data_IF_003135761209
#
_entry.id   IF_003135761209
#
_cell.length_a   1.000
_cell.length_b   1.000
_cell.length_c   1.000
_cell.angle_alpha   90.00
_cell.angle_beta   90.00
_cell.angle_gamma   90.00
#
_symmetry.space_group_name_H-M   'P 1'
#
loop_
_entity.id
_entity.type
_entity.pdbx_description
1 polymer ?
#
# COMPACT_ATOMS: atom_id res chain seq x y z
N UNK A 1 -21.32 7.96 -33.94
CA UNK A 1 -20.05 7.33 -33.35
C UNK A 1 -18.95 8.37 -32.91
N UNK A 2 -18.31 9.20 -33.53
CA UNK A 2 -17.90 10.64 -32.88
C UNK A 2 -18.18 10.94 -31.78
N UNK A 3 -19.19 11.60 -31.94
CA UNK A 3 -20.29 12.00 -30.80
C UNK A 3 -20.26 11.35 -29.45
N UNK A 4 -20.47 10.04 -29.95
CA UNK A 4 -20.85 9.34 -28.21
C UNK A 4 -19.23 8.73 -28.12
N UNK A 5 -17.88 8.58 -28.75
CA UNK A 5 -16.78 8.82 -27.97
C UNK A 5 -16.51 9.79 -27.36
N UNK A 6 -16.63 11.04 -27.53
CA UNK A 6 -16.51 12.22 -27.26
C UNK A 6 -17.53 12.29 -25.86
N UNK A 7 -18.24 11.92 -25.95
CA UNK A 7 -19.06 12.20 -24.50
C UNK A 7 -18.82 11.02 -23.19
N UNK A 8 -18.01 10.34 -24.02
CA UNK A 8 -16.95 8.93 -22.94
C UNK A 8 -15.90 9.65 -22.36
N UNK A 9 -15.33 10.25 -23.14
CA UNK A 9 -13.84 10.78 -23.16
C UNK A 9 -13.95 12.16 -21.97
N UNK A 10 -15.36 13.18 -22.49
CA UNK A 10 -15.56 13.90 -21.13
C UNK A 10 -16.35 13.33 -20.06
N UNK A 11 -16.30 12.45 -19.61
CA UNK A 11 -17.17 11.82 -18.36
C UNK A 11 -15.92 11.49 -17.55
N UNK A 12 -15.13 10.97 -18.27
CA UNK A 12 -13.87 10.45 -17.38
C UNK A 12 -12.75 11.79 -17.54
N UNK A 13 -12.77 12.34 -18.19
CA UNK A 13 -12.04 13.83 -18.13
C UNK A 13 -12.62 15.70 -17.71
N UNK A 14 -13.05 15.12 -16.69
CA UNK A 14 -13.56 16.65 -16.53
C UNK A 14 -13.28 18.08 -16.43
N UNK A 15 -11.62 17.96 -16.54
CA UNK A 15 -11.04 19.15 -17.12
C UNK A 15 -10.54 19.31 -18.63
N UNK A 16 -10.59 19.58 -19.96
CA UNK A 16 -10.44 20.33 -21.03
C UNK A 16 -9.67 21.07 -20.81
N UNK A 17 -7.86 21.30 -21.80
CA UNK A 17 -7.65 22.50 -21.61
C UNK A 17 -7.66 22.74 -23.40
N UNK A 18 -8.33 21.60 -24.48
CA UNK A 18 -8.10 22.48 -25.34
C UNK A 18 -9.03 21.21 -26.14
N UNK A 19 -9.38 21.17 -27.57
CA UNK A 19 -9.87 20.27 -28.12
C UNK A 19 -9.29 18.70 -27.74
N UNK A 20 -8.17 18.64 -27.98
CA UNK A 20 -7.25 17.86 -27.93
C UNK A 20 -6.89 16.65 -26.86
N UNK A 21 -6.88 17.70 -25.51
CA UNK A 21 -5.67 17.97 -24.39
C UNK A 21 -6.68 17.56 -23.30
N UNK A 22 -7.09 16.59 -22.83
CA UNK A 22 -7.55 16.48 -21.36
C UNK A 22 -7.25 16.22 -20.26
N UNK A 23 -7.16 16.88 -19.42
CA UNK A 23 -6.29 16.70 -18.10
C UNK A 23 -6.89 16.43 -16.30
N UNK A 24 -6.47 15.18 -15.95
CA UNK A 24 -7.12 15.15 -14.38
C UNK A 24 -5.99 16.04 -13.82
N UNK A 25 -6.52 16.42 -12.26
CA UNK A 25 -5.37 17.18 -11.02
C UNK A 25 -4.97 15.86 -10.64
N UNK A 26 -3.65 16.41 -9.80
CA UNK A 26 -2.88 14.81 -9.12
C UNK A 26 -3.63 14.37 -7.77
N UNK A 27 -4.39 15.97 -7.37
CA UNK A 27 -5.50 16.23 -5.88
C UNK A 27 -6.63 14.90 -6.08
N UNK A 28 -7.04 14.84 -7.55
CA UNK A 28 -8.09 14.20 -7.89
C UNK A 28 -7.78 12.85 -7.60
N UNK A 29 -7.81 12.03 -6.61
CA UNK A 29 -7.57 10.81 -6.82
C UNK A 29 -8.55 9.71 -7.21
N UNK A 30 -9.80 10.20 -7.03
CA UNK A 30 -11.02 9.36 -7.26
C UNK A 30 -10.84 9.42 -9.08
N UNK A 31 -11.04 10.55 -9.09
CA UNK A 31 -10.79 10.39 -10.91
C UNK A 31 -9.97 9.28 -11.59
N UNK A 32 -8.82 10.00 -11.11
CA UNK A 32 -7.34 9.15 -11.43
C UNK A 32 -7.96 7.42 -11.01
N UNK A 33 -8.37 7.07 -10.06
CA UNK A 33 -8.60 5.90 -9.92
C UNK A 33 -9.83 5.57 -10.58
N UNK A 34 -10.85 5.76 -10.80
CA UNK A 34 -11.59 5.70 -12.14
C UNK A 34 -11.32 5.24 -13.45
N UNK A 35 -9.97 5.86 -13.64
CA UNK A 35 -9.59 6.00 -15.36
C UNK A 35 -8.76 4.70 -15.00
N UNK A 36 -7.75 4.45 -13.71
CA UNK A 36 -6.75 3.86 -13.48
C UNK A 36 -7.89 2.00 -13.50
N UNK A 37 -8.68 2.01 -12.93
CA UNK A 37 -9.76 0.60 -12.66
C UNK A 37 -10.70 0.18 -14.07
N UNK A 38 -11.70 1.35 -14.33
CA UNK A 38 -12.52 0.92 -15.56
C UNK A 38 -11.94 1.85 -16.27
N UNK A 39 -11.70 3.18 -16.29
CA UNK A 39 -12.01 4.18 -17.62
C UNK A 39 -11.10 3.64 -18.78
N UNK A 40 -9.87 3.24 -18.46
CA UNK A 40 -9.13 2.58 -19.62
C UNK A 40 -9.76 1.48 -20.87
N UNK A 41 -10.42 0.73 -20.06
CA UNK A 41 -11.12 -0.39 -21.05
C UNK A 41 -12.29 0.12 -21.13
N UNK A 42 -13.54 1.21 -20.61
CA UNK A 42 -14.69 2.09 -20.91
C UNK A 42 -13.69 2.78 -22.50
N UNK A 43 -12.44 3.42 -22.29
CA UNK A 43 -12.00 3.99 -23.09
C UNK A 43 -11.85 3.28 -24.90
N UNK A 44 -11.25 1.85 -24.34
CA UNK A 44 -10.64 0.92 -25.02
C UNK A 44 -12.41 0.36 -26.21
N UNK A 45 -13.00 0.40 -25.46
CA UNK A 45 -14.63 -0.07 -26.00
C UNK A 45 -14.76 1.25 -27.01
N UNK A 46 -14.33 2.05 -27.38
CA UNK A 46 -14.82 3.34 -28.25
C UNK A 46 -13.58 4.20 -28.81
N UNK A 47 -12.35 3.30 -28.70
CA UNK A 47 -11.30 3.68 -29.47
C UNK A 47 -9.82 2.53 -29.36
N UNK A 48 -9.09 2.99 -29.96
CA UNK A 48 -7.87 2.53 -29.66
C UNK A 48 -7.07 3.45 -28.23
N UNK A 49 -6.60 3.08 -27.66
CA UNK A 49 -5.80 3.59 -26.53
C UNK A 49 -4.61 2.94 -26.36
N UNK A 50 -3.62 3.71 -26.29
CA UNK A 50 -1.87 3.68 -26.17
C UNK A 50 -1.93 4.19 -24.51
N UNK A 51 -0.75 3.67 -23.66
CA UNK A 51 -0.75 4.23 -23.08
C UNK A 51 0.67 4.09 -22.40
N UNK A 52 1.49 5.20 -21.58
CA UNK A 52 3.05 4.83 -21.30
C UNK A 52 3.43 3.88 -20.46
N UNK A 53 4.42 3.47 -19.86
CA UNK A 53 4.87 2.62 -18.95
C UNK A 53 4.82 3.34 -17.85
N UNK A 54 5.12 5.22 -17.71
CA UNK A 54 4.62 5.30 -16.02
C UNK A 54 2.72 5.12 -15.89
N UNK A 55 2.02 5.47 -16.70
CA UNK A 55 0.59 5.17 -16.33
C UNK A 55 0.27 3.86 -15.89
N UNK A 56 1.16 3.12 -16.69
CA UNK A 56 0.97 1.66 -16.60
C UNK A 56 1.64 0.56 -15.24
N UNK A 57 2.12 1.81 -14.66
CA UNK A 57 2.85 1.56 -12.73
C UNK A 57 2.02 2.07 -12.32
N UNK A 58 1.11 3.31 -12.14
CA UNK A 58 0.60 4.24 -11.80
C UNK A 58 -0.65 2.98 -10.60
N UNK A 59 -0.86 1.42 -10.67
CA UNK A 59 -1.56 0.81 -10.05
C UNK A 59 -0.50 -0.36 -9.52
N UNK A 60 0.21 -0.22 -8.37
CA UNK A 60 0.81 -1.46 -7.60
C UNK A 60 0.02 -3.04 -8.29
N UNK A 61 0.48 -3.79 -9.23
CA UNK A 61 0.19 -5.58 -9.25
C UNK A 61 -0.34 -5.88 -7.59
N UNK A 62 -1.44 -6.22 -7.78
CA UNK A 62 -2.12 -7.54 -6.65
C UNK A 62 -1.99 -6.61 -5.18
N UNK A 63 -2.40 -6.78 -3.78
CA UNK A 63 -2.52 -6.56 -2.87
C UNK A 63 -1.17 -7.10 -1.71
N UNK A 64 -1.02 -5.68 -0.89
CA UNK A 64 0.18 -6.10 -0.35
C UNK A 64 0.03 -6.59 0.89
N UNK A 65 1.05 -7.18 1.13
CA UNK A 65 0.97 -8.46 2.39
C UNK A 65 2.28 -7.57 3.64
N UNK A 66 2.32 -7.60 4.70
CA UNK A 66 3.59 -6.92 5.52
C UNK A 66 3.37 -7.93 6.69
N UNK A 67 4.36 -8.89 6.75
CA UNK A 67 5.16 -9.36 7.77
C UNK A 67 5.63 -8.67 8.44
N UNK A 68 5.92 -9.38 9.95
CA UNK A 68 6.91 -8.94 11.03
C UNK A 68 8.01 -9.54 10.97
N UNK A 69 9.59 -9.61 11.18
CA UNK A 69 10.45 -9.96 11.45
C UNK A 69 10.67 -9.96 12.74
N UNK A 70 10.88 -10.78 13.73
CA UNK A 70 11.47 -10.82 15.16
C UNK A 70 13.01 -11.46 15.19
N UNK A 71 13.98 -10.75 15.74
CA UNK A 71 15.66 -11.11 15.90
C UNK A 71 15.68 -10.79 17.66
N UNK A 72 16.92 -10.86 18.06
CA UNK A 72 17.09 -10.43 19.30
C UNK A 72 18.87 -10.56 19.51
N UNK A 73 19.17 -9.69 20.29
CA UNK A 73 20.20 -9.14 20.15
C UNK A 73 20.62 -8.65 21.63
N UNK A 74 21.59 -9.37 22.54
CA UNK A 74 22.19 -8.37 23.73
C UNK A 74 20.55 -8.52 25.09
N UNK A 75 19.84 -9.04 24.63
CA UNK A 75 18.29 -8.89 25.22
C UNK A 75 17.79 -8.22 24.81
N UNK A 76 17.93 -7.34 23.77
CA UNK A 76 16.81 -6.57 23.09
C UNK A 76 16.03 -7.26 21.89
N UNK A 77 14.68 -7.30 21.79
CA UNK A 77 14.14 -7.89 20.77
C UNK A 77 14.33 -6.61 19.97
N UNK A 78 14.24 -7.20 18.43
CA UNK A 78 14.10 -6.16 17.47
C UNK A 78 13.18 -6.67 16.64
N UNK A 79 12.01 -5.59 16.26
CA UNK A 79 11.12 -6.03 15.12
C UNK A 79 11.10 -4.97 14.56
N UNK A 80 10.65 -5.56 12.98
CA UNK A 80 11.01 -4.84 11.57
C UNK A 80 9.71 -5.29 10.39
N UNK A 81 8.93 -4.48 10.25
CA UNK A 81 8.18 -4.71 9.11
C UNK A 81 8.65 -5.54 7.89
N UNK A 82 8.52 -6.40 7.18
CA UNK A 82 8.77 -7.48 6.00
C UNK A 82 8.06 -6.73 5.54
N UNK A 83 7.90 -6.46 4.30
CA UNK A 83 7.19 -5.92 2.92
C UNK A 83 7.70 -5.56 1.49
N UNK A 84 7.46 -6.69 0.78
CA UNK A 84 7.87 -6.67 -0.57
C UNK A 84 7.12 -5.26 -1.50
N UNK A 85 8.05 -5.04 -1.80
CA UNK A 85 7.33 -3.29 -3.18
C UNK A 85 6.53 -2.23 -2.17
N UNK A 86 6.51 -2.48 -0.99
CA UNK A 86 6.17 -0.99 0.14
C UNK A 86 7.26 -0.48 0.70
N UNK A 87 7.16 0.88 0.19
CA UNK A 87 8.53 1.72 0.77
C UNK A 87 8.74 1.90 2.29
N UNK A 88 9.06 1.44 2.82
CA UNK A 88 9.50 1.20 4.35
C UNK A 88 9.01 2.39 5.47
N UNK A 89 9.43 3.28 4.63
CA UNK A 89 8.88 5.30 5.19
C UNK A 89 7.54 5.37 5.02
N UNK A 90 6.36 4.37 4.30
CA UNK A 90 5.29 4.59 3.93
C UNK A 90 4.24 3.38 4.74
N UNK A 91 4.98 2.71 5.32
CA UNK A 91 4.12 1.42 6.00
C UNK A 91 3.25 1.50 7.04
N UNK A 92 3.58 2.47 7.78
CA UNK A 92 2.41 3.21 9.10
C UNK A 92 1.70 3.65 8.27
N UNK A 93 1.42 4.62 7.40
CA UNK A 93 0.26 5.32 6.21
C UNK A 93 -0.26 4.02 5.61
N UNK A 94 0.30 2.61 5.44
CA UNK A 94 -0.45 2.00 4.48
C UNK A 94 -1.45 1.41 5.63
N UNK A 95 -1.12 0.76 6.95
CA UNK A 95 -1.55 0.47 7.96
C UNK A 95 -2.71 1.04 8.31
N UNK A 96 -2.54 2.47 8.07
CA UNK A 96 -3.77 3.45 8.88
C UNK A 96 -4.91 3.65 7.93
N UNK A 97 -4.49 3.34 6.33
CA UNK A 97 -5.94 2.94 5.42
C UNK A 97 -5.86 1.62 5.40
N UNK A 98 -5.48 0.55 6.18
CA UNK A 98 -5.66 -0.76 6.34
C UNK A 98 -7.24 -1.05 7.19
N UNK A 99 -6.42 -0.02 8.54
CA UNK A 99 -7.57 0.16 10.17
C UNK A 99 -8.83 0.88 9.37
N UNK A 100 -8.56 1.67 8.46
CA UNK A 100 -10.00 3.06 8.26
C UNK A 100 -10.75 2.08 7.05
N UNK A 101 -10.68 0.46 6.90
CA UNK A 101 -11.31 -0.20 5.57
C UNK A 101 -11.48 0.16 4.49
N UNK A 102 -10.09 1.18 3.63
CA UNK A 102 -10.47 1.77 2.79
C UNK A 102 -9.71 0.82 1.70
N UNK A 103 -10.62 1.36 0.32
CA UNK A 103 -10.33 -0.13 -0.92
C UNK A 103 -9.10 0.19 -1.34
N UNK A 104 -8.55 1.11 -1.56
CA UNK A 104 -7.05 1.53 -2.02
C UNK A 104 -6.10 2.41 -1.34
N UNK A 105 -4.58 2.33 -1.26
CA UNK A 105 -4.37 3.65 -0.55
C UNK A 105 -2.88 4.17 -1.94
N UNK A 106 -2.81 5.29 -2.06
CA UNK A 106 -2.04 6.39 -2.21
C UNK A 106 -0.34 6.21 -2.03
N UNK A 107 0.56 5.74 -2.73
CA UNK A 107 1.93 5.95 -1.79
C UNK A 107 2.13 7.45 -2.12
N UNK A 108 3.30 8.15 -1.58
CA UNK A 108 3.84 9.43 -1.75
C UNK A 108 4.51 9.66 -3.27
N UNK A 109 5.25 8.67 -4.03
CA UNK A 109 5.31 8.83 -5.31
C UNK A 109 4.05 8.33 -6.60
N UNK A 110 2.83 8.86 -5.95
CA UNK A 110 1.94 8.64 -6.68
C UNK A 110 1.41 7.06 -7.37
N UNK A 111 2.19 6.16 -6.71
CA UNK A 111 1.13 5.19 -7.10
C UNK A 111 0.36 4.32 -6.05
N UNK A 112 -0.77 4.05 -6.46
CA UNK A 112 -1.98 3.22 -5.42
C UNK A 112 -1.57 2.11 -5.50
N UNK A 113 -1.90 0.97 -4.96
CA UNK A 113 -2.60 -0.02 -3.99
C UNK A 113 -3.81 -0.44 -3.87
N UNK A 114 -4.23 -1.59 -4.12
CA UNK A 114 -5.71 -2.07 -4.00
C UNK A 114 -5.56 -2.89 -2.48
N UNK A 115 -6.14 -2.76 -1.71
CA UNK A 115 -6.12 -3.16 -0.31
C UNK A 115 -7.17 -4.00 -0.38
N UNK A 116 -7.98 -4.56 -0.96
CA UNK A 116 -9.06 -5.84 -0.68
C UNK A 116 -8.10 -6.98 -0.40
N UNK A 117 -7.45 -7.32 -0.44
CA UNK A 117 -6.80 -8.85 0.06
C UNK A 117 -5.03 -8.27 0.74
N UNK A 118 -5.71 -7.14 0.75
CA UNK A 118 -4.25 -6.78 2.12
C UNK A 118 -4.35 -7.60 3.20
N UNK A 119 -2.64 -8.06 3.68
CA UNK A 119 -3.09 -8.21 5.19
C UNK A 119 -1.74 -7.79 5.48
N UNK A 120 -1.99 -7.10 6.68
CA UNK A 120 -1.10 -6.58 7.46
C UNK A 120 -1.94 -6.77 9.21
N UNK A 121 -2.17 -8.19 9.38
CA UNK A 121 -2.66 -8.31 10.30
C UNK A 121 -1.62 -8.46 11.60
N UNK A 122 -0.74 -9.24 11.34
CA UNK A 122 0.55 -9.18 12.39
C UNK A 122 0.65 -8.06 12.72
N UNK A 123 1.42 -7.20 11.66
CA UNK A 123 1.52 -5.74 11.88
C UNK A 123 0.63 -4.86 12.87
N UNK A 124 -0.53 -5.17 12.43
CA UNK A 124 -1.56 -4.40 13.08
C UNK A 124 -1.93 -4.61 14.57
N UNK A 125 -1.70 -5.88 15.22
CA UNK A 125 -1.68 -7.02 15.89
C UNK A 125 -0.67 -5.94 17.41
N UNK A 126 0.67 -5.96 16.69
CA UNK A 126 2.39 -5.68 17.51
C UNK A 126 1.68 -4.34 17.30
N UNK A 127 1.59 -3.50 16.59
CA UNK A 127 1.12 -2.11 16.86
C UNK A 127 0.32 -1.44 17.60
N UNK A 128 -0.61 -2.47 17.80
CA UNK A 128 -1.76 -2.50 18.86
C UNK A 128 -1.52 -2.57 20.19
N UNK A 129 -0.78 -3.63 20.55
CA UNK A 129 -0.18 -3.91 21.96
C UNK A 129 0.99 -3.74 22.38
N UNK A 130 1.40 -3.26 21.40
CA UNK A 130 2.95 -2.05 22.03
C UNK A 130 2.84 -0.69 21.86
N UNK A 131 1.52 -0.15 21.71
CA UNK A 131 1.54 1.35 21.29
C UNK A 131 2.64 1.60 20.53
N UNK A 132 2.49 1.26 19.25
CA UNK A 132 3.66 2.12 18.50
C UNK A 132 2.72 3.04 17.47
N UNK A 133 3.92 3.87 17.43
CA UNK A 133 3.16 5.36 16.56
C UNK A 133 3.63 5.10 14.93
N UNK A 134 3.00 5.92 13.91
CA UNK A 134 3.33 5.64 12.72
C UNK A 134 5.23 5.97 12.45
N UNK A 135 5.46 6.99 13.15
CA UNK A 135 7.26 7.22 12.92
C UNK A 135 8.15 5.67 14.17
N UNK A 136 7.70 5.24 15.09
CA UNK A 136 7.79 3.97 14.85
C UNK A 136 8.19 2.83 13.55
N UNK A 137 6.82 3.03 13.39
CA UNK A 137 7.12 1.87 12.36
C UNK A 137 7.57 2.38 11.33
N UNK A 138 7.20 3.29 10.89
CA UNK A 138 8.62 4.19 9.50
C UNK A 138 9.81 3.89 9.71
N UNK A 139 10.39 3.72 11.02
CA UNK A 139 11.86 3.25 11.09
C UNK A 139 12.25 2.47 10.71
N UNK A 140 11.34 1.36 10.45
CA UNK A 140 11.64 -0.04 9.70
C UNK A 140 12.60 -0.93 10.88
N UNK A 141 12.53 -0.47 12.07
CA UNK A 141 13.38 -1.15 13.40
C UNK A 141 12.81 -0.58 14.66
N UNK A 142 12.23 -1.27 15.52
CA UNK A 142 11.60 -0.75 16.62
C UNK A 142 12.37 -2.13 17.43
N UNK A 143 12.93 -1.53 19.18
CA UNK A 143 13.46 -2.53 19.99
C UNK A 143 12.72 -2.10 21.28
N UNK A 144 12.69 -3.37 21.21
CA UNK A 144 11.80 -4.08 23.16
C UNK A 144 12.91 -4.30 23.80
N UNK A 145 12.22 -4.16 25.35
CA UNK A 145 13.21 -5.47 26.37
C UNK A 145 12.74 -6.82 26.00
N UNK A 146 13.60 -7.75 25.89
CA UNK A 146 13.78 -8.65 25.72
C UNK A 146 12.73 -9.66 26.32
N UNK A 147 12.16 -9.30 27.45
CA UNK A 147 11.24 -10.27 28.65
C UNK A 147 9.79 -9.78 27.65
N UNK A 148 9.51 -9.08 26.92
CA UNK A 148 8.21 -9.17 25.81
C UNK A 148 8.61 -10.44 24.98
N UNK A 149 9.39 -10.80 24.53
CA UNK A 149 9.44 -11.74 23.90
C UNK A 149 8.41 -12.98 23.56
N UNK A 150 7.95 -13.24 24.36
CA UNK A 150 7.29 -13.78 24.77
C UNK A 150 5.51 -13.74 24.46
N UNK A 151 5.47 -12.68 24.55
CA UNK A 151 4.23 -12.14 24.08
C UNK A 151 4.35 -12.05 22.38
N UNK A 152 5.37 -11.57 21.36
CA UNK A 152 5.87 -11.35 20.38
C UNK A 152 5.60 -13.04 19.66
N UNK A 153 6.44 -14.14 20.44
CA UNK A 153 6.32 -15.26 19.46
C UNK A 153 4.79 -15.93 19.48
N UNK A 154 3.78 -15.53 19.93
CA UNK A 154 2.35 -16.00 19.55
C UNK A 154 1.94 -15.67 18.39
N UNK A 155 2.33 -14.33 18.19
CA UNK A 155 1.71 -13.17 17.27
C UNK A 155 2.38 -13.32 15.55
N UNK A 156 3.56 -13.62 15.46
CA UNK A 156 4.26 -13.75 14.45
C UNK A 156 4.66 -15.30 14.10
N UNK A 157 4.53 -15.59 13.27
CA UNK A 157 4.70 -16.48 12.18
C UNK A 157 5.84 -17.12 12.21
N UNK A 158 6.35 -18.40 12.44
CA UNK A 158 7.65 -18.69 12.34
C UNK A 158 9.01 -18.25 11.63
N UNK A 159 8.16 -17.69 10.21
CA UNK A 159 9.14 -18.00 8.97
C UNK A 159 9.91 -16.06 9.07
N UNK A 160 9.15 -15.49 10.04
CA UNK A 160 9.54 -14.07 10.41
C UNK A 160 10.91 -14.17 11.86
N UNK A 161 10.82 -15.52 12.27
CA UNK A 161 11.63 -15.33 13.59
C UNK A 161 12.78 -15.90 13.26
N UNK A 162 13.94 -15.15 13.67
CA UNK A 162 15.49 -15.41 13.67
C UNK A 162 15.86 -16.63 14.37
N UNK A 163 16.89 -17.07 13.92
CA UNK A 163 17.33 -18.29 14.99
C UNK A 163 17.37 -18.12 16.14
N UNK A 164 18.03 -16.94 16.68
CA UNK A 164 17.99 -16.11 17.73
C UNK A 164 17.05 -16.14 18.64
N UNK A 165 16.13 -15.64 17.84
CA UNK A 165 14.94 -15.23 19.02
C UNK A 165 14.26 -16.82 19.24
N UNK A 166 14.35 -17.78 18.63
CA UNK A 166 14.06 -19.16 18.55
C UNK A 166 14.66 -19.51 19.63
N UNK A 167 15.76 -19.42 19.60
CA UNK A 167 17.10 -20.00 20.88
C UNK A 167 16.70 -19.37 22.25
N UNK A 168 15.98 -18.15 22.20
CA UNK A 168 15.76 -16.88 23.50
C UNK A 168 14.34 -17.19 24.41
N UNK A 169 13.34 -17.89 23.23
CA UNK A 169 11.65 -18.18 24.00
C UNK A 169 11.72 -19.76 24.09
#
# INVERSE_FOLDING_TARGET
>A
RESFAVQVVRQLFPTWSSIDVARIREEDEQTILLLLTEGVDILRSVGQVFSTAAFDGMMMPGSPTVKVGLSIDSNLVEISPIADEVPMNEVGALLNSYRRNRRYHRFKDGTFVDLKNADLHELDQIVTDLDLDEQQIDSGRITIPGYRAFLLDAQVDDDGKSESFVDYV
#
